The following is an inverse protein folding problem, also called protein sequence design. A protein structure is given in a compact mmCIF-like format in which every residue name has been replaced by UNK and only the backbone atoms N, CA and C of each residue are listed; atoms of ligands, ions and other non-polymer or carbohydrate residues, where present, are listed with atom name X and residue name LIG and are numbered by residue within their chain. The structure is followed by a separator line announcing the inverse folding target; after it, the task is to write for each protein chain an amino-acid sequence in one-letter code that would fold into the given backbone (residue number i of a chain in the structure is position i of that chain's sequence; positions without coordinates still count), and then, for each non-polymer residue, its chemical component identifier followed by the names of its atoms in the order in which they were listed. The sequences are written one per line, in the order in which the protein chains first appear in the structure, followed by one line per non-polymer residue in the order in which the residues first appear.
data_IF_928790456963
#
_entry.id   IF_928790456963
#
_cell.length_a   1.000
_cell.length_b   1.000
_cell.length_c   1.000
_cell.angle_alpha   90.00
_cell.angle_beta   90.00
_cell.angle_gamma   90.00
#
_symmetry.space_group_name_H-M   'P 1'
#
loop_
_entity.id
_entity.type
_entity.pdbx_description
1 polymer ?
#
# COMPACT_ATOMS: atom_id res chain seq x y z
N UNK A 1 -12.70 26.60 11.50
CA UNK A 1 -11.81 27.16 12.69
C UNK A 1 -10.22 26.32 12.89
N UNK A 2 -9.75 27.26 12.58
CA UNK A 2 -8.03 26.43 12.54
C UNK A 2 -8.08 25.84 13.89
N UNK A 3 -7.75 24.75 14.06
CA UNK A 3 -7.33 23.40 14.99
C UNK A 3 -5.73 23.93 15.67
N UNK A 4 -5.67 24.76 17.05
CA UNK A 4 -4.40 25.28 17.50
C UNK A 4 -3.59 23.66 18.27
N UNK A 5 -2.41 23.54 18.18
CA UNK A 5 -1.64 22.45 18.29
C UNK A 5 -2.45 22.26 20.38
N UNK A 6 -2.07 23.30 21.05
CA UNK A 6 -3.32 23.79 22.51
C UNK A 6 -4.38 22.49 22.08
N UNK A 7 -5.22 22.44 21.30
CA UNK A 7 -6.43 21.85 21.44
C UNK A 7 -6.34 20.31 21.18
N UNK A 8 -4.67 20.39 20.99
CA UNK A 8 -4.74 18.15 20.69
C UNK A 8 -5.07 17.94 21.79
N UNK A 9 -5.53 16.56 22.17
CA UNK A 9 -5.35 15.67 22.91
C UNK A 9 -3.78 14.97 22.95
N UNK A 10 -3.47 14.34 23.53
CA UNK A 10 -1.82 13.47 23.67
C UNK A 10 -2.21 12.48 22.46
N UNK A 11 -2.83 11.76 22.79
CA UNK A 11 -3.37 10.67 21.52
C UNK A 11 -3.25 11.52 19.84
N UNK A 12 -4.01 12.77 19.94
CA UNK A 12 -3.78 12.90 18.31
C UNK A 12 -2.52 13.83 18.22
N UNK A 13 -1.89 14.62 19.41
CA UNK A 13 -0.59 14.90 19.25
C UNK A 13 0.49 13.56 19.08
N UNK A 14 0.36 12.80 19.47
CA UNK A 14 1.35 11.09 19.46
C UNK A 14 0.80 10.73 17.71
N UNK A 15 -0.03 10.40 17.34
CA UNK A 15 -0.26 10.57 16.12
C UNK A 15 0.37 11.00 14.97
N UNK A 16 0.04 12.11 15.24
CA UNK A 16 0.58 13.80 14.49
C UNK A 16 1.58 13.20 14.37
N UNK A 17 2.66 13.43 15.55
CA UNK A 17 4.28 12.80 15.06
C UNK A 17 4.62 11.56 14.83
N UNK A 18 3.48 10.39 15.11
CA UNK A 18 4.00 9.48 14.21
C UNK A 18 3.82 9.28 12.31
N UNK A 19 2.73 9.79 12.22
CA UNK A 19 2.77 10.24 10.99
C UNK A 19 3.81 11.11 10.20
N UNK A 20 4.19 12.28 10.68
CA UNK A 20 5.35 13.05 10.42
C UNK A 20 6.64 12.18 10.31
N UNK A 21 6.46 11.26 11.19
CA UNK A 21 7.89 10.55 11.41
C UNK A 21 7.95 9.33 10.07
N UNK A 22 6.54 8.78 9.89
CA UNK A 22 6.62 7.60 8.54
C UNK A 22 6.76 8.68 7.46
N UNK A 23 6.44 9.44 7.42
CA UNK A 23 6.57 10.61 5.83
C UNK A 23 7.97 10.67 5.94
N UNK A 24 8.87 11.57 6.96
CA UNK A 24 10.21 11.76 6.73
C UNK A 24 11.07 10.35 6.60
N UNK A 25 10.63 8.93 7.49
CA UNK A 25 11.16 8.26 6.99
C UNK A 25 11.41 8.16 5.16
N UNK A 26 9.95 7.66 4.42
CA UNK A 26 9.74 7.72 3.19
C UNK A 26 10.63 8.62 2.47
N UNK A 27 10.51 10.25 3.15
CA UNK A 27 11.89 10.70 2.22
C UNK A 27 12.93 10.88 2.31
N UNK A 28 13.72 10.19 3.37
CA UNK A 28 14.92 9.92 3.62
C UNK A 28 15.38 8.97 2.76
N UNK A 29 14.82 7.59 3.11
CA UNK A 29 15.09 6.27 2.54
C UNK A 29 15.20 6.05 1.12
N UNK A 30 13.55 6.87 0.91
CA UNK A 30 13.23 6.41 -0.50
C UNK A 30 12.20 5.15 -0.40
N UNK A 31 11.92 4.76 -1.80
CA UNK A 31 11.33 3.70 -2.05
C UNK A 31 12.50 2.09 -2.01
N UNK A 32 12.38 1.51 -1.05
CA UNK A 32 13.07 0.64 -0.74
C UNK A 32 13.65 -0.61 -2.36
N UNK A 33 12.25 -0.40 -3.00
CA UNK A 33 12.45 -0.97 -4.18
C UNK A 33 13.00 -0.43 -4.91
N UNK A 34 13.24 0.65 -5.08
CA UNK A 34 13.82 1.61 -5.62
C UNK A 34 15.31 1.08 -6.92
N UNK A 35 15.41 1.10 -7.91
CA UNK A 35 16.31 0.84 -8.68
C UNK A 35 16.37 -1.20 -8.58
N UNK A 36 15.08 -2.01 -8.25
CA UNK A 36 14.66 -3.02 -8.74
C UNK A 36 13.90 -3.55 -9.78
N UNK A 37 14.42 -4.34 -10.50
CA UNK A 37 13.57 -4.98 -11.32
C UNK A 37 12.59 -6.48 -10.93
N UNK A 38 11.78 -6.34 -11.67
CA UNK A 38 10.87 -7.38 -11.36
C UNK A 38 11.41 -8.69 -12.21
N UNK A 39 11.31 -9.75 -11.23
CA UNK A 39 11.80 -11.36 -11.50
C UNK A 39 11.10 -11.87 -12.76
N UNK A 40 11.64 -11.99 -14.31
CA UNK A 40 11.21 -12.27 -15.26
C UNK A 40 9.72 -13.12 -15.31
N UNK A 41 10.13 -14.28 -14.58
CA UNK A 41 8.57 -14.98 -13.99
C UNK A 41 7.62 -14.21 -13.76
N UNK A 42 7.64 -13.22 -12.82
CA UNK A 42 6.44 -12.43 -12.35
C UNK A 42 6.08 -11.56 -13.28
N UNK A 43 6.99 -11.05 -14.19
CA UNK A 43 6.40 -9.76 -15.42
C UNK A 43 5.66 -10.76 -16.25
N UNK A 44 6.21 -11.78 -16.65
CA UNK A 44 5.49 -12.61 -17.80
C UNK A 44 3.79 -12.91 -17.22
N UNK A 45 3.67 -13.57 -15.45
CA UNK A 45 2.94 -13.52 -15.40
C UNK A 45 1.56 -12.69 -14.80
N UNK A 46 2.11 -11.12 -14.60
CA UNK A 46 1.47 -9.89 -14.91
C UNK A 46 1.21 -9.75 -16.27
N UNK A 47 1.74 -9.72 -17.01
CA UNK A 47 1.61 -9.18 -18.49
C UNK A 47 0.54 -10.28 -18.91
N UNK A 48 -0.05 -11.60 -18.85
CA UNK A 48 -1.01 -12.80 -19.05
C UNK A 48 -2.06 -12.12 -17.92
N UNK A 49 -1.94 -11.31 -17.09
CA UNK A 49 -3.39 -10.96 -16.22
C UNK A 49 -3.94 -9.80 -16.91
N UNK A 50 -2.76 -9.19 -17.16
CA UNK A 50 -2.95 -7.67 -18.18
C UNK A 50 -3.52 -7.91 -19.07
N UNK A 51 -3.57 -8.74 -19.91
CA UNK A 51 -4.15 -9.12 -20.85
C UNK A 51 -5.86 -9.71 -20.51
N UNK A 52 -5.65 -10.87 -19.97
CA UNK A 52 -6.94 -11.55 -19.70
C UNK A 52 -7.69 -10.27 -19.32
N UNK A 53 -7.45 -9.38 -18.34
CA UNK A 53 -8.33 -7.41 -17.65
C UNK A 53 -8.71 -7.49 -19.02
N UNK A 54 -8.00 -6.70 -19.85
CA UNK A 54 -8.30 -6.14 -21.25
C UNK A 54 -9.56 -6.83 -22.19
N UNK A 55 -9.38 -8.68 -21.82
CA UNK A 55 -10.36 -9.27 -23.09
C UNK A 55 -11.13 -9.53 -21.98
N UNK A 56 -11.86 -8.58 -20.60
CA UNK A 56 -12.96 -9.25 -20.01
C UNK A 56 -12.89 -9.93 -19.36
N UNK A 57 -11.51 -10.63 -18.90
CA UNK A 57 -12.04 -12.02 -18.08
C UNK A 57 -11.53 -10.79 -16.33
N UNK A 58 -12.69 -11.04 -15.22
CA UNK A 58 -12.73 -10.41 -14.44
C UNK A 58 -12.02 -11.59 -13.36
N UNK A 59 -11.00 -10.85 -11.70
CA UNK A 59 -10.52 -11.55 -11.34
C UNK A 59 -11.37 -12.46 -10.15
N UNK A 60 -10.69 -12.81 -9.02
CA UNK A 60 -11.74 -13.18 -8.13
C UNK A 60 -12.24 -12.06 -6.82
N UNK A 61 -13.60 -12.21 -6.58
CA UNK A 61 -13.72 -11.25 -5.22
C UNK A 61 -12.50 -11.10 -4.44
N UNK A 62 -12.00 -9.98 -3.52
CA UNK A 62 -10.99 -10.19 -2.75
C UNK A 62 -11.92 -10.90 -1.11
N UNK A 63 -12.92 -10.66 -1.36
CA UNK A 63 -13.02 -11.50 0.01
C UNK A 63 -12.91 -13.12 -0.39
N UNK A 64 -13.66 -13.83 -1.64
CA UNK A 64 -13.19 -15.11 -1.45
C UNK A 64 -12.10 -15.69 -1.41
N UNK A 65 -10.79 -14.97 -2.13
CA UNK A 65 -9.39 -15.03 -1.93
C UNK A 65 -8.53 -15.20 -0.40
N UNK A 66 -9.84 -13.86 0.56
CA UNK A 66 -9.24 -13.79 1.82
C UNK A 66 -9.62 -14.70 2.65
N UNK A 67 -10.76 -15.71 2.14
CA UNK A 67 -11.02 -16.65 2.19
C UNK A 67 -10.29 -18.13 1.92
N UNK A 68 -9.96 -18.18 0.97
CA UNK A 68 -8.94 -19.34 0.31
C UNK A 68 -7.82 -19.13 1.03
N UNK A 69 -7.06 -18.37 1.27
CA UNK A 69 -5.94 -17.89 1.92
C UNK A 69 -5.99 -18.00 3.49
N UNK A 70 -7.31 -18.02 4.14
CA UNK A 70 -7.38 -18.12 5.83
C UNK A 70 -6.65 -17.35 6.47
N UNK A 71 -7.05 -15.56 5.48
CA UNK A 71 -6.60 -14.35 6.33
C UNK A 71 -7.81 -13.74 7.04
N UNK A 72 -8.54 -14.38 7.48
CA UNK A 72 -9.66 -13.65 8.02
C UNK A 72 -9.67 -13.35 9.29
#
# INVERSE_FOLDING_TARGET
METTITQMSKEELKELIESIVEQKMLELIGDPDEGLSIRKDLFKRLKRQKEQVAKGKRGKLLEDVVKELGLE
#
